data_IF_967167633965
#
_entry.id   IF_967167633965
#
_cell.length_a   1.000
_cell.length_b   1.000
_cell.length_c   1.000
_cell.angle_alpha   90.00
_cell.angle_beta   90.00
_cell.angle_gamma   90.00
#
_symmetry.space_group_name_H-M   'P 1'
#
loop_
_entity.id
_entity.type
_entity.pdbx_description
1 polymer ?
#
# COMPACT_ATOMS: atom_id res chain seq x y z
N UNK A 1 -24.00 -26.66 5.36
CA UNK A 1 -22.70 -26.92 6.61
C UNK A 1 -21.42 -26.99 6.14
N UNK A 2 -21.25 -25.82 4.76
CA UNK A 2 -19.38 -25.72 4.71
C UNK A 2 -19.55 -24.41 5.00
N UNK A 3 -19.87 -23.74 5.38
CA UNK A 3 -19.32 -22.54 5.78
C UNK A 3 -18.45 -22.11 6.85
N UNK A 4 -18.73 -23.47 8.20
CA UNK A 4 -18.04 -23.24 9.33
C UNK A 4 -16.46 -23.29 9.26
N UNK A 5 -15.91 -24.69 8.74
CA UNK A 5 -15.05 -25.10 8.45
C UNK A 5 -13.74 -24.37 7.34
N UNK A 6 -14.15 -23.95 6.99
CA UNK A 6 -13.47 -22.86 5.58
C UNK A 6 -12.97 -21.13 6.48
N UNK A 7 -13.91 -21.16 7.30
CA UNK A 7 -14.01 -20.30 8.32
C UNK A 7 -13.14 -20.41 9.18
N UNK A 8 -12.89 -21.20 9.83
CA UNK A 8 -11.91 -22.05 11.02
C UNK A 8 -10.42 -21.81 10.71
N UNK A 9 -10.41 -22.99 9.52
CA UNK A 9 -9.56 -22.89 8.50
C UNK A 9 -8.63 -21.32 7.56
N UNK A 10 -8.76 -20.95 7.48
CA UNK A 10 -9.00 -19.69 7.17
C UNK A 10 -8.46 -18.49 8.22
N UNK A 11 -8.98 -18.73 9.87
CA UNK A 11 -8.55 -18.13 10.84
C UNK A 11 -7.72 -18.63 11.33
N UNK A 12 -7.14 -19.90 11.70
CA UNK A 12 -5.30 -20.72 11.05
C UNK A 12 -4.46 -20.02 10.48
N UNK A 13 -4.88 -19.45 8.96
CA UNK A 13 -3.61 -19.06 8.32
C UNK A 13 -3.34 -17.53 8.70
N UNK A 14 -4.66 -16.98 8.73
CA UNK A 14 -4.46 -15.50 9.45
C UNK A 14 -3.78 -15.24 10.73
N UNK A 15 -3.87 -16.11 11.71
CA UNK A 15 -3.41 -16.44 13.02
C UNK A 15 -1.76 -16.34 12.64
N UNK A 16 -1.45 -17.46 12.13
CA UNK A 16 0.03 -18.18 11.35
C UNK A 16 1.04 -16.97 10.84
N UNK A 17 0.11 -16.32 9.78
CA UNK A 17 0.71 -15.42 9.22
C UNK A 17 1.14 -14.01 10.07
N UNK A 18 0.25 -13.67 11.11
CA UNK A 18 0.38 -12.41 12.45
C UNK A 18 1.88 -12.62 13.13
N UNK A 19 1.77 -14.04 13.90
CA UNK A 19 2.34 -14.46 14.28
C UNK A 19 4.19 -14.11 13.73
N UNK A 20 3.76 -14.85 12.73
CA UNK A 20 5.19 -15.15 11.64
C UNK A 20 5.76 -13.45 11.29
N UNK A 21 4.83 -12.56 11.08
CA UNK A 21 5.30 -11.30 10.52
C UNK A 21 5.72 -10.44 11.91
N UNK A 22 5.19 -11.32 13.41
CA UNK A 22 5.99 -10.38 14.57
C UNK A 22 7.48 -11.39 14.65
N UNK A 23 7.19 -12.68 14.62
CA UNK A 23 8.72 -13.11 14.50
C UNK A 23 9.52 -12.52 13.91
N UNK A 24 9.46 -12.17 12.71
CA UNK A 24 10.56 -11.26 11.98
C UNK A 24 10.54 -9.89 12.27
N UNK A 25 9.59 -8.75 12.83
CA UNK A 25 9.92 -8.13 13.43
C UNK A 25 10.94 -7.75 14.30
N UNK A 26 10.33 -9.01 15.36
CA UNK A 26 11.32 -9.17 16.47
C UNK A 26 12.85 -9.40 15.88
N UNK A 27 13.08 -10.50 15.32
CA UNK A 27 14.01 -11.19 14.63
C UNK A 27 14.85 -9.87 13.83
N UNK A 28 14.47 -9.10 13.03
CA UNK A 28 14.51 -8.24 12.17
C UNK A 28 15.61 -7.19 13.38
N UNK A 29 14.73 -6.76 14.35
CA UNK A 29 14.99 -5.59 15.22
C UNK A 29 16.89 -6.15 16.13
N UNK A 30 16.11 -7.40 16.76
CA UNK A 30 17.28 -8.37 17.02
C UNK A 30 18.76 -8.02 15.97
N UNK A 31 18.37 -8.31 14.66
CA UNK A 31 20.14 -8.67 14.07
C UNK A 31 19.97 -6.79 14.42
N UNK A 32 19.36 -5.82 14.03
CA UNK A 32 19.41 -4.49 14.15
C UNK A 32 20.40 -3.85 15.28
N UNK A 33 20.09 -4.58 16.50
CA UNK A 33 20.70 -3.94 17.45
C UNK A 33 22.03 -5.22 18.25
N UNK A 34 22.34 -6.08 17.48
CA UNK A 34 23.51 -6.71 17.29
C UNK A 34 24.66 -5.98 16.50
N UNK A 35 23.59 -5.51 15.33
CA UNK A 35 25.07 -4.68 14.03
C UNK A 35 25.25 -2.76 14.85
N UNK A 36 24.76 -2.70 16.02
CA UNK A 36 24.73 -1.43 16.36
C UNK A 36 24.22 -0.35 15.56
N UNK A 37 22.75 -0.54 15.05
CA UNK A 37 21.83 0.01 13.41
C UNK A 37 20.70 1.01 14.20
N UNK A 38 20.89 0.96 15.36
CA UNK A 38 19.40 0.95 15.82
C UNK A 38 18.83 2.47 16.01
N UNK A 39 17.87 2.52 15.49
CA UNK A 39 17.04 4.29 15.50
C UNK A 39 17.29 4.92 16.91
N UNK A 40 17.89 5.64 17.06
CA UNK A 40 17.83 6.80 18.01
C UNK A 40 17.09 7.66 18.00
N UNK A 41 17.03 8.24 16.97
CA UNK A 41 16.48 9.49 16.55
C UNK A 41 15.80 9.09 14.96
N UNK A 42 14.52 9.82 14.66
CA UNK A 42 14.39 9.90 12.85
C UNK A 42 13.81 11.22 12.53
N UNK A 43 14.57 12.11 12.09
CA UNK A 43 14.02 13.25 11.18
C UNK A 43 12.87 13.36 10.71
N UNK A 44 12.39 14.52 10.72
CA UNK A 44 10.80 14.76 9.98
C UNK A 44 10.99 14.67 8.61
N UNK A 45 11.93 14.58 8.09
CA UNK A 45 11.97 14.49 6.28
C UNK A 45 12.33 13.04 5.72
N UNK A 46 12.99 12.16 7.05
CA UNK A 46 12.65 11.05 6.94
C UNK A 46 11.37 9.90 6.94
N UNK A 47 10.81 10.63 8.17
CA UNK A 47 9.23 10.23 8.96
C UNK A 47 8.51 10.22 7.27
N UNK A 48 9.16 11.70 6.52
CA UNK A 48 7.67 11.82 5.50
C UNK A 48 8.34 11.10 4.02
N UNK A 49 9.60 10.72 4.04
CA UNK A 49 10.24 9.56 3.02
C UNK A 49 9.73 8.72 2.91
N UNK A 50 9.53 8.02 4.74
CA UNK A 50 9.54 6.67 4.43
C UNK A 50 7.88 6.44 4.51
N UNK A 51 7.06 7.41 4.56
CA UNK A 51 5.55 7.38 5.02
C UNK A 51 5.21 7.65 3.46
N UNK A 52 5.85 8.36 2.39
CA UNK A 52 5.82 8.44 1.18
C UNK A 52 5.82 7.20 0.17
N UNK A 53 7.45 6.85 0.70
CA UNK A 53 7.51 5.33 0.04
C UNK A 53 6.47 4.18 0.10
N UNK A 54 5.97 3.76 2.01
CA UNK A 54 5.01 3.30 1.79
C UNK A 54 3.87 3.05 1.95
N UNK A 55 3.37 4.32 1.58
CA UNK A 55 2.06 4.68 0.80
C UNK A 55 1.90 4.31 -0.58
N UNK A 56 3.50 4.74 -1.73
CA UNK A 56 3.12 3.86 -2.96
C UNK A 56 3.48 2.35 -3.35
N UNK A 57 3.91 2.05 -2.39
CA UNK A 57 3.92 0.37 -2.06
C UNK A 57 2.64 -0.64 -2.02
N UNK A 58 2.38 0.21 -1.17
CA UNK A 58 0.87 -0.57 -0.61
C UNK A 58 -0.21 -0.14 -1.90
N UNK A 59 -0.20 1.08 -2.50
CA UNK A 59 -1.01 1.23 -3.83
C UNK A 59 -0.63 0.31 -4.85
N UNK A 60 0.59 0.20 -5.16
CA UNK A 60 1.41 -0.54 -6.21
C UNK A 60 0.82 -2.12 -6.22
N UNK A 61 0.61 -2.49 -4.62
CA UNK A 61 0.50 -4.22 -4.51
C UNK A 61 -1.11 -4.21 -4.30
N UNK A 62 -1.31 -3.64 -3.81
CA UNK A 62 -3.34 -2.99 -3.87
C UNK A 62 -4.03 -2.67 -5.20
N UNK A 63 -3.74 -2.25 -5.71
CA UNK A 63 -4.56 -0.99 -6.54
C UNK A 63 -4.12 -0.89 -8.12
N UNK A 64 -2.74 -1.22 -7.94
CA UNK A 64 -1.81 -0.38 -9.87
C UNK A 64 -2.65 -1.87 -10.34
N UNK A 65 -2.65 -1.12 -11.90
CA UNK A 65 -2.65 -2.12 -12.63
C UNK A 65 -1.21 -3.21 -13.26
N UNK A 66 0.12 -2.45 -12.43
CA UNK A 66 1.27 -3.07 -13.28
C UNK A 66 1.15 -4.70 -11.96
N UNK A 67 0.55 -4.76 -11.06
CA UNK A 67 0.60 -5.98 -10.19
C UNK A 67 -0.93 -6.69 -10.41
N UNK A 68 -1.77 -6.31 -11.25
CA UNK A 68 -2.95 -6.55 -11.67
C UNK A 68 -2.67 -8.42 -11.72
N UNK A 69 -2.02 -8.61 -12.71
CA UNK A 69 -1.76 -10.24 -13.17
C UNK A 69 -1.07 -10.96 -12.05
N UNK A 70 -0.69 -10.25 -10.73
CA UNK A 70 -0.41 -11.10 -9.52
C UNK A 70 -1.17 -11.38 -9.05
N UNK A 71 -2.08 -10.13 -8.64
CA UNK A 71 -3.74 -10.39 -8.27
C UNK A 71 -4.28 -11.50 -7.89
N UNK A 72 -4.23 -11.44 -9.93
CA UNK A 72 -5.43 -12.17 -10.08
C UNK A 72 -4.55 -13.90 -10.18
N UNK A 73 -3.74 -14.02 -9.87
CA UNK A 73 -3.15 -15.03 -9.95
C UNK A 73 -3.10 -15.82 -8.62
N UNK A 74 -3.07 -15.18 -7.60
CA UNK A 74 -3.47 -15.30 -6.14
C UNK A 74 -5.09 -15.48 -5.96
N UNK A 75 -6.03 -14.76 -6.81
CA UNK A 75 -7.29 -14.74 -6.26
C UNK A 75 -7.69 -16.33 -7.22
N UNK A 76 -7.35 -17.28 -7.72
CA UNK A 76 -7.76 -18.13 -8.05
C UNK A 76 -7.45 -19.78 -7.06
N UNK A 77 -6.59 -19.27 -6.23
CA UNK A 77 -6.48 -20.07 -5.61
C UNK A 77 -7.47 -20.48 -4.24
N UNK A 78 -7.82 -21.49 -3.81
CA UNK A 78 -8.49 -21.71 -3.14
C UNK A 78 -8.66 -21.13 -1.36
N UNK A 79 -9.35 -20.28 -0.61
CA UNK A 79 -9.40 -19.70 0.34
C UNK A 79 -9.04 -19.79 1.70
N UNK A 80 -8.77 -21.74 2.07
CA UNK A 80 -8.78 -22.32 2.84
C UNK A 80 -7.24 -22.76 3.10
N UNK A 81 -6.50 -22.02 1.79
CA UNK A 81 -4.96 -22.29 1.25
C UNK A 81 -4.19 -21.42 1.84
N UNK A 82 -3.03 -21.71 2.21
CA UNK A 82 -1.99 -20.28 1.95
C UNK A 82 -2.00 -19.05 1.28
N UNK A 83 -2.06 -19.76 -0.15
CA UNK A 83 -1.81 -18.83 -1.13
C UNK A 83 -3.33 -18.23 -1.14
N UNK A 84 -4.21 -18.48 -0.15
CA UNK A 84 -5.48 -18.01 -0.56
C UNK A 84 -5.23 -16.90 0.71
N UNK A 85 -4.58 -17.54 1.40
CA UNK A 85 -4.37 -15.95 3.08
C UNK A 85 -3.39 -15.01 2.38
N UNK A 86 -2.62 -15.42 1.29
CA UNK A 86 -2.00 -14.29 0.64
C UNK A 86 -2.09 -13.75 -0.36
N UNK A 87 -4.11 -13.92 -0.65
CA UNK A 87 -4.20 -13.03 -1.72
C UNK A 87 -5.25 -12.18 -1.34
N UNK A 88 -5.78 -12.56 0.19
CA UNK A 88 -6.38 -11.51 1.14
C UNK A 88 -5.42 -10.43 1.67
N UNK A 89 -3.96 -10.85 1.98
CA UNK A 89 -3.42 -10.23 2.19
C UNK A 89 -3.05 -8.84 0.94
N UNK A 90 -2.83 -9.23 0.12
CA UNK A 90 -2.36 -7.98 -0.96
C UNK A 90 -3.64 -7.57 -1.36
N UNK A 91 -4.61 -8.04 -1.29
CA UNK A 91 -6.01 -6.86 -1.14
C UNK A 91 -6.50 -6.22 -0.45
N UNK A 92 -6.22 -6.65 0.67
CA UNK A 92 -5.83 -5.35 1.91
C UNK A 92 -4.89 -4.71 1.77
N UNK A 93 -5.29 -3.29 1.71
CA UNK A 93 -4.47 -2.13 1.68
C UNK A 93 -3.78 -2.13 2.94
N UNK A 94 -4.42 -2.38 4.21
CA UNK A 94 -4.26 -2.05 6.06
C UNK A 94 -3.22 -3.16 5.79
N UNK A 95 -3.74 -4.53 5.54
CA UNK A 95 -2.72 -5.61 5.95
C UNK A 95 -1.23 -5.27 4.99
N UNK A 96 -1.34 -5.13 4.34
CA UNK A 96 -0.31 -5.06 2.85
C UNK A 96 0.53 -3.99 3.62
N UNK A 97 0.14 -2.78 4.13
CA UNK A 97 0.52 -1.39 4.81
C UNK A 97 1.73 -1.72 6.31
N UNK A 98 1.18 -3.16 6.99
CA UNK A 98 1.91 -3.49 7.93
C UNK A 98 2.89 -4.54 7.66
N UNK A 99 2.59 -5.08 6.54
CA UNK A 99 4.27 -5.33 5.75
C UNK A 99 5.01 -4.80 5.43
N UNK A 100 4.69 -4.12 4.82
CA UNK A 100 5.54 -3.23 3.75
C UNK A 100 6.12 -2.14 4.96
N UNK A 101 5.49 -1.56 5.56
CA UNK A 101 5.97 -0.72 6.63
C UNK A 101 7.54 -1.31 7.75
N UNK A 102 6.84 -2.65 7.88
CA UNK A 102 8.24 -3.18 8.84
C UNK A 102 9.39 -3.89 7.65
N UNK A 103 8.65 -4.51 6.39
CA UNK A 103 10.24 -4.23 5.46
C UNK A 103 10.90 -3.09 5.25
N UNK A 104 9.88 -2.17 5.11
CA UNK A 104 10.84 -0.40 4.52
C UNK A 104 11.94 -0.23 5.94
N UNK A 105 11.12 -0.11 7.27
CA UNK A 105 11.54 -0.06 8.15
C UNK A 105 13.32 -0.90 7.92
N UNK A 106 13.11 -1.98 8.40
CA UNK A 106 14.52 -2.82 8.18
C UNK A 106 15.03 -2.41 7.19
N UNK A 107 14.84 -2.41 6.05
CA UNK A 107 15.88 -2.02 5.05
C UNK A 107 16.50 -0.97 5.15
N UNK A 108 16.32 0.21 5.52
CA UNK A 108 16.22 1.69 5.46
C UNK A 108 17.71 1.85 6.31
N UNK A 109 17.70 0.94 7.78
CA UNK A 109 18.79 0.88 8.81
C UNK A 109 19.58 -0.24 8.18
N UNK A 110 19.09 -1.54 7.62
CA UNK A 110 19.88 -2.68 7.19
C UNK A 110 21.06 -2.31 6.68
N UNK A 111 20.10 -1.52 4.93
CA UNK A 111 21.53 -1.22 4.17
C UNK A 111 21.47 0.50 3.83
N UNK A 112 22.78 1.10 3.35
CA UNK A 112 22.53 2.09 2.43
C UNK A 112 21.58 2.49 1.14
N UNK A 113 21.96 0.81 0.29
CA UNK A 113 21.26 0.77 -0.93
C UNK A 113 19.99 1.25 -1.02
N UNK A 114 19.44 0.76 0.48
CA UNK A 114 17.65 1.16 0.17
C UNK A 114 16.97 2.71 0.03
N UNK A 115 17.92 3.10 0.50
CA UNK A 115 17.59 4.78 0.65
C UNK A 115 17.37 5.48 -0.93
N UNK A 116 18.08 5.22 -1.96
CA UNK A 116 17.15 6.12 -3.27
C UNK A 116 16.09 5.01 -3.94
N UNK A 117 16.06 3.34 -3.29
CA UNK A 117 14.69 2.79 -4.01
C UNK A 117 13.67 3.85 -2.99
N UNK A 118 13.73 3.96 -1.79
CA UNK A 118 12.48 4.65 -0.72
C UNK A 118 12.48 6.37 -1.70
N UNK A 119 13.44 6.79 -1.91
CA UNK A 119 13.26 8.12 -2.65
C UNK A 119 12.65 8.31 -3.57
N UNK A 120 12.95 7.29 -4.64
CA UNK A 120 12.22 6.82 -6.03
C UNK A 120 10.74 6.70 -5.61
N UNK A 121 10.30 5.85 -4.97
CA UNK A 121 9.31 5.71 -4.44
C UNK A 121 8.18 6.61 -3.63
N UNK A 122 8.81 7.21 -2.92
CA UNK A 122 9.17 9.00 -2.25
C UNK A 122 8.17 9.73 -3.30
N UNK A 123 9.09 9.70 -4.10
CA UNK A 123 8.70 11.51 -5.53
C UNK A 123 7.57 10.50 -6.56
N UNK A 124 7.73 9.07 -6.29
CA UNK A 124 6.28 8.34 -7.40
C UNK A 124 5.02 8.91 -6.64
N UNK A 125 4.93 8.98 -5.05
CA UNK A 125 3.43 8.80 -4.56
C UNK A 125 3.40 10.37 -4.55
N UNK A 126 4.41 11.19 -4.01
CA UNK A 126 4.18 12.74 -4.33
C UNK A 126 3.71 13.46 -5.45
N UNK A 127 4.11 12.97 -6.95
CA UNK A 127 3.51 12.72 -8.04
C UNK A 127 2.09 12.32 -8.17
N UNK A 128 1.91 11.24 -7.88
CA UNK A 128 0.50 11.32 -7.76
C UNK A 128 -0.26 11.75 -7.01
N UNK A 129 -0.39 12.12 -5.62
CA UNK A 129 -0.71 13.39 -4.63
C UNK A 129 -0.93 14.27 -6.09
N UNK A 130 0.28 14.95 -6.21
CA UNK A 130 -0.23 16.16 -7.20
C UNK A 130 -1.13 15.92 -8.15
N UNK A 131 -1.31 14.60 -9.43
CA UNK A 131 -2.09 14.82 -9.95
C UNK A 131 -3.65 14.36 -9.61
N UNK A 132 -3.78 13.87 -8.68
CA UNK A 132 -5.11 13.72 -7.88
C UNK A 132 -5.83 15.33 -7.65
N UNK A 133 -5.11 15.95 -6.51
CA UNK A 133 -4.94 17.40 -6.57
C UNK A 133 -5.45 18.25 -7.78
N UNK A 134 -4.80 18.29 -8.83
CA UNK A 134 -5.00 19.17 -9.57
C UNK A 134 -6.24 18.68 -10.44
N UNK A 135 -6.31 17.56 -10.92
CA UNK A 135 -7.73 16.59 -10.79
C UNK A 135 -8.69 17.32 -10.01
N UNK A 136 -8.85 17.52 -8.56
CA UNK A 136 -10.05 17.99 -7.93
C UNK A 136 -10.17 19.00 -7.82
N UNK A 137 -8.69 19.61 -8.12
CA UNK A 137 -9.21 21.50 -8.32
C UNK A 137 -9.99 22.15 -9.63
N UNK A 138 -9.53 20.73 -10.70
CA UNK A 138 -10.22 20.95 -11.89
C UNK A 138 -11.77 20.96 -11.72
N UNK A 139 -12.18 19.58 -11.44
CA UNK A 139 -13.73 19.16 -10.80
C UNK A 139 -14.13 20.05 -10.62
N UNK A 140 -13.81 20.82 -9.08
CA UNK A 140 -14.48 21.95 -8.19
C UNK A 140 -14.71 22.94 -8.88
N UNK A 141 -13.58 23.60 -9.91
CA UNK A 141 -13.86 24.85 -10.89
C UNK A 141 -15.28 24.26 -11.50
N UNK A 142 -15.02 23.35 -12.49
CA UNK A 142 -16.59 22.67 -13.13
C UNK A 142 -17.51 22.98 -12.72
N UNK A 143 -17.31 22.09 -11.77
CA UNK A 143 -18.98 22.02 -10.63
C UNK A 143 -19.66 23.34 -10.41
N UNK A 144 -18.47 24.11 -10.02
CA UNK A 144 -18.97 25.98 -9.69
C UNK A 144 -19.19 26.26 -11.17
N UNK A 145 -18.74 26.52 -12.18
CA UNK A 145 -19.40 26.94 -13.43
C UNK A 145 -20.55 26.09 -14.03
N UNK A 146 -20.77 25.10 -13.50
CA UNK A 146 -22.23 24.51 -14.51
C UNK A 146 -22.80 25.02 -12.72
N UNK A 147 -22.82 25.25 -11.87
CA UNK A 147 -23.80 25.95 -10.95
C UNK A 147 -24.17 27.50 -11.34
N UNK A 148 -22.89 28.14 -11.47
CA UNK A 148 -23.51 29.51 -12.21
C UNK A 148 -24.21 29.84 -13.88
N UNK A 149 -23.98 28.81 -14.71
CA UNK A 149 -24.22 29.18 -16.01
C UNK A 149 -25.46 28.68 -16.10
N UNK A 150 -25.88 27.60 -15.47
CA UNK A 150 -27.21 27.28 -15.19
C UNK A 150 -27.12 25.70 -16.74
N UNK A 151 -27.81 24.62 -16.26
CA UNK A 151 -27.75 23.86 -17.04
C UNK A 151 -28.67 24.32 -18.37
N UNK A 152 -28.46 25.37 -19.49
CA UNK A 152 -29.14 25.30 -20.43
C UNK A 152 -28.58 24.60 -21.02
N UNK A 153 -30.16 24.27 -21.80
CA UNK A 153 -29.75 22.66 -22.28
C UNK A 153 -28.79 22.35 -23.60
N UNK A 154 -28.62 21.36 -23.51
CA UNK A 154 -26.92 21.29 -24.48
C UNK A 154 -27.76 20.24 -25.74
N UNK A 155 -28.39 21.24 -26.38
CA UNK A 155 -29.25 21.96 -27.82
C UNK A 155 -28.21 22.71 -27.87
N UNK A 156 -27.04 22.97 -28.39
CA UNK A 156 -26.25 24.14 -29.13
C UNK A 156 -25.10 23.16 -30.18
N UNK A 157 -26.22 22.63 -30.88
CA UNK A 157 -25.32 22.51 -32.33
C UNK A 157 -23.90 23.27 -32.28
N UNK A 158 -22.37 22.24 -32.70
CA UNK A 158 -21.63 22.61 -33.25
C UNK A 158 -21.88 22.20 -34.72
N UNK A 159 -21.57 22.84 -35.67
CA UNK A 159 -21.49 22.71 -37.42
C UNK A 159 -20.31 22.78 -37.17
#
# INVERSE_FOLDING_TARGET
MGYTTTYMKGMFWNIFFLVFFAVLVLFGYGWLYDNARTPDWISLGDFFLIVLAIFRLVRLVSYDLILHFFRDWLAKAPADSFLGTLSALVHCPWCTGLWFSGFVLFFYYATPFAWPIILMLALAALASILQILANLIGWTAESKKRSVVGQQNSTSTCG
#
